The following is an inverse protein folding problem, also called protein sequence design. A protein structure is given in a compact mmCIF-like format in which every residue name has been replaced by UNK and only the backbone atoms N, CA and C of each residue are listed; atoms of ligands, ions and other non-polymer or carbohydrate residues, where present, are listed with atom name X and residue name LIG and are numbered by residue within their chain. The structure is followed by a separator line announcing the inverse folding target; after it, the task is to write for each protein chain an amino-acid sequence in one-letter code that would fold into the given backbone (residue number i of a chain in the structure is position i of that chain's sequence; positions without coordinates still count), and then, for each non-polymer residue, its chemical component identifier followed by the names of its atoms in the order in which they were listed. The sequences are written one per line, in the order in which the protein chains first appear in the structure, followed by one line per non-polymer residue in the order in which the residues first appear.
data_IF_908642763939
#
_entry.id   IF_908642763939
#
_cell.length_a   1.000
_cell.length_b   1.000
_cell.length_c   1.000
_cell.angle_alpha   90.00
_cell.angle_beta   90.00
_cell.angle_gamma   90.00
#
_symmetry.space_group_name_H-M   'P 1'
#
loop_
_entity.id
_entity.type
_entity.pdbx_description
1 polymer ?
#
# COMPACT_ATOMS: atom_id res chain seq x y z
N UNK A 1 -30.98 9.02 -2.78
CA UNK A 1 -30.80 8.21 -1.33
C UNK A 1 -30.91 7.06 -1.48
N UNK A 2 -30.84 6.00 -2.93
CA UNK A 2 -30.91 4.54 -2.80
C UNK A 2 -29.41 4.05 -2.59
N UNK A 3 -28.61 5.21 -3.31
CA UNK A 3 -27.22 4.96 -3.33
C UNK A 3 -26.31 4.60 -1.89
N UNK A 4 -27.47 5.07 -1.17
CA UNK A 4 -26.54 5.04 0.49
C UNK A 4 -27.23 4.04 1.00
N UNK A 5 -27.91 3.00 0.82
CA UNK A 5 -28.58 2.26 1.30
C UNK A 5 -27.69 1.18 1.19
N UNK A 6 -27.12 0.61 -0.49
CA UNK A 6 -25.96 -0.15 -0.44
C UNK A 6 -25.05 -0.35 -0.03
N UNK A 7 -24.42 1.09 0.21
CA UNK A 7 -22.99 1.33 0.51
C UNK A 7 -22.97 0.28 1.96
N UNK A 8 -24.17 1.08 2.95
CA UNK A 8 -24.20 0.76 4.55
C UNK A 8 -24.05 -0.86 4.16
N UNK A 9 -24.95 -1.67 3.23
CA UNK A 9 -25.18 -2.90 3.67
C UNK A 9 -23.97 -4.05 3.13
N UNK A 10 -22.58 -3.15 2.03
CA UNK A 10 -21.78 -3.69 2.02
C UNK A 10 -20.31 -3.28 2.85
N UNK A 11 -20.28 -2.48 3.62
CA UNK A 11 -19.49 -2.36 4.57
C UNK A 11 -19.27 -3.54 5.76
N UNK A 12 -17.88 -3.80 5.70
CA UNK A 12 -17.03 -4.99 6.26
C UNK A 12 -17.06 -6.55 5.25
N UNK A 13 -17.65 -6.27 3.78
CA UNK A 13 -17.33 -7.04 2.70
C UNK A 13 -15.97 -7.14 2.38
N UNK A 14 -15.81 -8.52 2.23
CA UNK A 14 -14.15 -8.18 1.66
C UNK A 14 -13.93 -7.90 0.15
N UNK A 15 -13.51 -6.74 0.10
CA UNK A 15 -13.22 -6.50 -1.41
C UNK A 15 -11.87 -6.74 -1.99
N UNK A 16 -10.56 -6.82 -1.71
CA UNK A 16 -9.26 -7.68 -1.70
C UNK A 16 -9.43 -9.06 -0.83
N UNK A 17 -9.26 -10.06 -1.50
CA UNK A 17 -8.65 -11.04 -1.19
C UNK A 17 -6.82 -11.52 -1.72
N UNK A 18 -6.07 -11.48 -1.19
CA UNK A 18 -4.85 -12.09 -1.27
C UNK A 18 -4.24 -13.23 -0.34
N UNK A 19 -4.15 -14.93 -1.64
CA UNK A 19 -3.33 -15.86 -0.97
C UNK A 19 -2.40 -16.32 -1.63
N UNK A 20 -1.18 -16.65 -0.64
CA UNK A 20 0.42 -16.94 -1.19
C UNK A 20 0.71 -16.46 -1.85
N UNK A 21 0.32 -14.93 -2.04
CA UNK A 21 1.09 -14.42 -2.92
C UNK A 21 2.88 -14.45 -3.16
N UNK A 22 3.14 -14.75 -4.26
CA UNK A 22 4.95 -14.57 -4.10
C UNK A 22 5.15 -13.79 -5.76
N UNK A 23 5.70 -12.93 -5.77
CA UNK A 23 6.72 -12.37 -6.55
C UNK A 23 8.32 -12.38 -6.43
N UNK A 24 8.91 -13.44 -7.05
CA UNK A 24 10.18 -13.88 -7.43
C UNK A 24 10.68 -13.04 -8.56
N UNK A 25 11.94 -12.02 -8.54
CA UNK A 25 12.39 -11.74 -9.46
C UNK A 25 13.76 -12.72 -9.83
N UNK A 26 14.17 -13.39 -11.28
CA UNK A 26 14.76 -13.94 -11.67
C UNK A 26 16.73 -12.92 -11.37
N UNK A 27 17.18 -13.23 -11.10
CA UNK A 27 18.68 -12.39 -11.15
C UNK A 27 19.08 -13.15 -12.39
N UNK A 28 19.67 -12.99 -13.60
CA UNK A 28 20.52 -13.01 -14.98
C UNK A 28 21.79 -13.24 -14.42
N UNK A 29 22.72 -14.26 -14.60
CA UNK A 29 24.15 -14.33 -14.52
C UNK A 29 24.84 -15.01 -15.82
N UNK A 30 25.71 -14.40 -15.99
CA UNK A 30 27.13 -15.08 -16.85
C UNK A 30 26.99 -14.57 -18.19
N UNK A 31 27.62 -15.30 -19.19
CA UNK A 31 27.41 -14.85 -20.80
C UNK A 31 26.28 -15.29 -21.08
N UNK A 32 25.50 -16.20 -20.90
CA UNK A 32 24.41 -16.46 -21.26
C UNK A 32 22.81 -16.10 -20.78
N UNK A 33 22.97 -15.24 -19.68
CA UNK A 33 22.37 -14.39 -19.01
C UNK A 33 21.25 -15.59 -18.37
N UNK A 34 21.28 -16.64 -17.57
CA UNK A 34 20.93 -17.39 -17.35
C UNK A 34 20.35 -17.35 -15.72
N UNK A 35 19.26 -17.37 -15.48
CA UNK A 35 18.62 -16.86 -14.03
C UNK A 35 19.88 -18.02 -13.05
N UNK A 36 20.77 -17.28 -11.91
CA UNK A 36 21.57 -17.93 -11.16
C UNK A 36 20.81 -17.82 -9.64
N UNK A 37 20.09 -17.03 -9.49
CA UNK A 37 18.95 -16.49 -7.83
C UNK A 37 17.66 -16.20 -8.53
N UNK A 38 17.40 -16.11 -7.37
CA UNK A 38 16.07 -14.99 -7.41
C UNK A 38 16.18 -14.51 -6.38
N UNK A 39 15.32 -13.06 -6.39
CA UNK A 39 15.25 -12.15 -5.32
C UNK A 39 13.70 -12.40 -5.38
N UNK A 40 13.44 -12.35 -3.66
CA UNK A 40 12.09 -13.42 -3.28
C UNK A 40 11.28 -11.71 -2.66
N UNK A 41 10.45 -11.53 -3.53
CA UNK A 41 10.74 -9.98 -3.40
C UNK A 41 8.86 -9.69 -2.40
N UNK A 42 8.21 -10.63 -2.86
CA UNK A 42 7.04 -11.01 -2.02
C UNK A 42 6.84 -12.68 -1.94
N UNK A 43 6.59 -13.47 -0.72
CA UNK A 43 6.69 -14.92 -0.36
C UNK A 43 5.74 -15.27 0.43
N UNK A 44 5.14 -15.58 -0.05
CA UNK A 44 3.44 -15.80 0.48
C UNK A 44 2.94 -14.91 1.78
N UNK A 45 2.61 -13.89 0.60
CA UNK A 45 1.75 -12.68 1.24
C UNK A 45 0.41 -13.64 1.52
N UNK A 46 0.15 -13.45 2.58
CA UNK A 46 -2.14 -13.38 2.90
C UNK A 46 -2.60 -12.42 3.68
N UNK A 47 -3.48 -11.96 3.10
CA UNK A 47 -4.05 -10.52 3.51
C UNK A 47 -5.42 -10.51 2.95
N UNK A 48 -6.45 -9.58 3.64
CA UNK A 48 -7.59 -9.69 2.80
C UNK A 48 -7.69 -7.63 3.52
N UNK A 49 -8.65 -6.87 2.31
CA UNK A 49 -8.87 -5.31 2.20
C UNK A 49 -10.22 -5.21 2.33
N UNK A 50 -10.99 -5.09 3.37
CA UNK A 50 -12.84 -4.87 3.71
C UNK A 50 -12.73 -3.77 2.64
N UNK A 51 -14.39 -3.77 2.01
CA UNK A 51 -14.90 -2.11 1.52
C UNK A 51 -15.17 -1.00 2.26
N UNK A 52 -14.50 -0.03 1.95
CA UNK A 52 -14.95 1.31 3.03
C UNK A 52 -13.20 1.28 3.93
N UNK A 53 -12.29 0.13 3.78
CA UNK A 53 -11.41 0.15 5.16
C UNK A 53 -10.43 0.53 4.22
N UNK A 54 -9.19 1.07 4.95
CA UNK A 54 -7.71 1.56 4.79
C UNK A 54 -7.19 0.65 5.47
N UNK A 55 -6.47 -0.08 4.86
CA UNK A 55 -5.21 -1.39 5.29
C UNK A 55 -3.89 -0.40 4.84
N UNK A 56 -3.14 -0.12 6.42
CA UNK A 56 -1.75 0.28 6.21
C UNK A 56 -0.66 -1.18 6.25
N UNK A 57 -0.09 -0.62 5.24
CA UNK A 57 1.05 -2.01 4.72
C UNK A 57 2.61 -1.53 4.96
N UNK A 58 3.31 -1.60 5.93
CA UNK A 58 4.45 -0.79 6.63
C UNK A 58 5.64 -2.09 6.99
N UNK A 59 6.80 -1.00 7.01
CA UNK A 59 7.78 -2.35 7.26
C UNK A 59 9.16 -0.80 6.11
N UNK A 60 10.37 -1.85 6.69
CA UNK A 60 11.34 -1.10 6.39
C UNK A 60 11.11 -0.88 4.65
N UNK A 61 12.48 -0.14 4.21
CA UNK A 61 12.69 0.03 3.04
C UNK A 61 13.14 -1.41 1.93
N UNK A 62 12.70 -1.61 1.20
CA UNK A 62 12.99 -3.41 0.48
C UNK A 62 11.97 -4.46 0.74
N UNK A 63 11.16 -4.05 2.06
CA UNK A 63 10.72 -5.33 2.28
C UNK A 63 9.61 -5.99 1.85
N UNK A 64 9.38 -5.37 0.51
CA UNK A 64 8.34 -5.86 -0.63
C UNK A 64 7.09 -5.21 -0.78
N UNK A 65 6.76 -4.03 -0.08
CA UNK A 65 5.69 -3.23 0.13
C UNK A 65 4.87 -3.00 -1.12
N UNK A 66 5.83 -2.28 -1.52
CA UNK A 66 5.50 -1.72 -3.42
C UNK A 66 5.13 -2.78 -4.18
N UNK A 67 5.93 -4.16 -4.17
CA UNK A 67 6.04 -4.74 -5.21
C UNK A 67 4.70 -5.52 -4.74
N UNK A 68 4.27 -5.69 -3.51
CA UNK A 68 3.23 -6.53 -2.65
C UNK A 68 2.06 -5.65 -3.82
N UNK A 69 1.80 -4.30 -3.28
CA UNK A 69 0.49 -3.36 -3.80
C UNK A 69 0.92 -3.76 -5.67
N UNK A 70 1.74 -3.49 -6.31
CA UNK A 70 1.80 -3.57 -7.68
C UNK A 70 1.04 -5.02 -8.24
N UNK A 71 1.67 -5.90 -7.26
CA UNK A 71 1.17 -7.55 -7.71
C UNK A 71 -0.48 -7.22 -7.46
N UNK A 72 -0.73 -7.02 -6.42
CA UNK A 72 -2.33 -6.73 -6.66
C UNK A 72 -2.99 -6.09 -7.54
N UNK A 73 -2.58 -5.47 -8.27
CA UNK A 73 -2.38 -4.33 -9.09
C UNK A 73 -2.78 -5.18 -10.60
N UNK A 74 -2.10 -6.28 -10.37
CA UNK A 74 -1.71 -6.76 -12.09
C UNK A 74 -0.92 -5.87 -12.61
N UNK A 75 0.09 -4.81 -12.09
CA UNK A 75 1.00 -4.34 -12.85
C UNK A 75 2.06 -5.24 -12.99
N UNK A 76 2.58 -5.93 -11.94
CA UNK A 76 3.19 -6.72 -12.06
C UNK A 76 2.63 -8.62 -12.18
N UNK A 77 3.22 -9.18 -12.85
CA UNK A 77 2.71 -10.65 -13.16
C UNK A 77 2.84 -11.72 -11.08
N UNK A 78 2.16 -12.14 -10.91
CA UNK A 78 2.93 -12.86 -9.63
C UNK A 78 3.28 -14.31 -9.86
N UNK A 79 3.98 -14.53 -9.40
CA UNK A 79 5.14 -15.87 -9.82
C UNK A 79 3.95 -17.36 -9.31
N UNK A 80 3.44 -17.11 -8.06
CA UNK A 80 2.06 -17.85 -7.71
C UNK A 80 1.74 -17.07 -6.63
N UNK A 81 0.36 -17.91 -6.43
CA UNK A 81 -0.67 -17.23 -5.56
C UNK A 81 -2.06 -16.85 -5.77
N UNK A 82 -3.10 -16.20 -5.22
CA UNK A 82 -4.64 -15.57 -6.04
C UNK A 82 -4.54 -14.25 -5.36
N UNK A 83 -5.03 -13.46 -6.39
CA UNK A 83 -6.00 -12.06 -5.98
C UNK A 83 -7.26 -11.90 -6.51
N UNK A 84 -8.13 -11.70 -5.40
CA UNK A 84 -9.23 -11.31 -5.86
C UNK A 84 -9.90 -10.06 -5.82
N UNK A 85 -10.27 -9.78 -6.55
CA UNK A 85 -11.40 -8.23 -6.43
C UNK A 85 -12.58 -7.93 -6.71
N UNK A 86 -13.41 -8.48 -5.56
CA UNK A 86 -14.56 -8.38 -5.67
C UNK A 86 -15.24 -9.77 -6.39
N UNK A 87 -14.56 -10.82 -5.61
CA UNK A 87 -14.58 -12.29 -5.62
C UNK A 87 -14.25 -12.80 -6.93
N UNK A 88 -13.63 -11.88 -8.10
CA UNK A 88 -12.99 -12.26 -9.49
C UNK A 88 -11.88 -12.22 -9.24
N UNK A 89 -11.36 -13.61 -9.49
CA UNK A 89 -9.56 -14.31 -9.19
C UNK A 89 -8.91 -12.90 -10.42
N UNK A 90 -8.06 -12.49 -10.04
CA UNK A 90 -7.40 -11.51 -11.11
C UNK A 90 -6.24 -12.57 -11.71
N UNK A 91 -5.64 -13.11 -11.14
CA UNK A 91 -4.28 -13.74 -11.38
C UNK A 91 -4.62 -14.36 -12.82
N UNK A 92 -6.05 -15.07 -13.13
CA UNK A 92 -6.53 -16.19 -13.75
C UNK A 92 -7.23 -15.25 -14.76
N UNK A 93 -7.04 -14.31 -15.13
CA UNK A 93 -8.01 -13.42 -16.24
C UNK A 93 -6.60 -13.19 -17.32
N UNK A 94 -7.31 -13.14 -18.58
CA UNK A 94 -6.28 -12.58 -19.76
C UNK A 94 -6.00 -11.11 -19.77
N UNK A 95 -4.95 -10.75 -20.08
CA UNK A 95 -4.49 -9.23 -20.07
C UNK A 95 -5.46 -7.71 -20.54
N UNK A 96 -6.58 -8.73 -22.12
CA UNK A 96 -7.75 -7.88 -21.77
C UNK A 96 -8.93 -7.80 -20.98
N UNK A 97 -9.07 -9.02 -19.90
CA UNK A 97 -9.91 -8.68 -18.88
C UNK A 97 -9.29 -8.28 -17.62
N UNK A 98 -7.94 -8.37 -17.53
CA UNK A 98 -7.02 -7.04 -16.47
C UNK A 98 -7.10 -5.89 -16.87
N UNK A 99 -7.15 -5.28 -18.19
CA UNK A 99 -7.09 -4.11 -17.99
C UNK A 99 -8.62 -3.64 -17.97
N UNK A 100 -9.57 -4.34 -18.24
CA UNK A 100 -11.47 -3.92 -17.92
C UNK A 100 -11.60 -3.77 -17.09
N UNK A 101 -10.45 -4.50 -15.49
CA UNK A 101 -10.57 -4.58 -14.36
C UNK A 101 -9.95 -3.50 -13.73
N UNK A 102 -9.03 -2.61 -14.27
CA UNK A 102 -8.13 -1.68 -13.92
C UNK A 102 -8.98 -0.66 -13.53
N UNK A 103 -10.29 -0.66 -14.77
CA UNK A 103 -11.51 0.65 -14.31
C UNK A 103 -11.33 0.64 -12.56
N UNK A 104 -11.44 -0.27 -11.91
CA UNK A 104 -12.06 -0.61 -10.43
C UNK A 104 -11.01 -0.40 -9.74
N UNK A 105 -9.70 -0.17 -10.12
CA UNK A 105 -8.73 -0.82 -9.14
C UNK A 105 -7.31 0.60 -9.67
N UNK A 106 -7.10 1.44 -9.18
CA UNK A 106 -6.11 2.32 -9.10
C UNK A 106 -5.03 2.54 -8.52
N UNK A 107 -3.80 3.58 -8.53
CA UNK A 107 -3.16 3.55 -8.09
C UNK A 107 -2.58 5.04 -8.06
N UNK A 108 -1.99 5.59 -6.66
CA UNK A 108 -1.71 6.78 -6.27
C UNK A 108 0.14 6.35 -6.32
N UNK A 109 1.05 6.89 -6.96
CA UNK A 109 2.37 6.67 -6.97
C UNK A 109 3.48 7.23 -6.01
N UNK A 110 4.18 7.07 -5.75
CA UNK A 110 5.25 7.17 -4.38
C UNK A 110 5.61 8.61 -4.84
N UNK A 111 6.49 8.94 -6.25
CA UNK A 111 6.75 9.84 -6.53
C UNK A 111 6.05 10.77 -7.73
N UNK A 112 5.63 11.89 -6.93
CA UNK A 112 4.77 12.69 -7.75
C UNK A 112 5.31 13.72 -9.17
N UNK A 113 6.76 13.45 -8.83
CA UNK A 113 7.29 14.39 -10.50
C UNK A 113 7.39 12.96 -11.71
N UNK A 114 7.54 11.79 -11.15
CA UNK A 114 8.14 10.86 -11.87
C UNK A 114 7.22 10.41 -12.68
N UNK A 115 5.53 10.50 -11.53
CA UNK A 115 4.47 10.56 -12.16
C UNK A 115 3.54 11.08 -13.24
N UNK A 116 4.08 11.73 -13.14
CA UNK A 116 3.18 12.65 -14.14
C UNK A 116 3.88 12.99 -15.48
N UNK A 117 3.63 12.75 -16.84
CA UNK A 117 4.40 12.89 -17.57
C UNK A 117 4.66 14.87 -17.80
N UNK A 118 5.50 15.17 -18.27
CA UNK A 118 6.26 16.97 -17.88
C UNK A 118 5.54 17.75 -19.12
N UNK A 119 5.53 16.72 -20.31
CA UNK A 119 4.86 17.22 -21.55
C UNK A 119 3.33 17.38 -21.69
N UNK A 120 2.80 17.29 -20.41
CA UNK A 120 1.20 16.67 -21.04
C UNK A 120 1.13 18.14 -19.66
N UNK A 121 -0.20 18.61 -20.24
CA UNK A 121 -1.55 19.26 -19.61
C UNK A 121 -1.99 19.07 -18.51
N UNK A 122 -2.16 19.66 -17.28
CA UNK A 122 -2.91 18.54 -15.95
C UNK A 122 -4.36 18.50 -16.50
N UNK A 123 -4.94 18.86 -17.50
CA UNK A 123 -6.16 18.49 -18.12
C UNK A 123 -6.08 17.38 -18.74
N UNK A 124 -4.78 17.32 -19.42
CA UNK A 124 -4.83 16.01 -20.48
C UNK A 124 -4.15 15.18 -19.41
N UNK A 125 -3.19 15.21 -18.35
CA UNK A 125 -3.05 13.92 -17.37
C UNK A 125 -4.52 13.68 -17.03
N UNK A 126 -5.06 14.19 -16.35
CA UNK A 126 -6.16 13.63 -15.31
C UNK A 126 -7.36 13.45 -16.20
N UNK A 127 -7.56 13.46 -17.76
CA UNK A 127 -8.32 13.18 -18.70
C UNK A 127 -8.25 11.49 -19.60
N UNK A 128 -6.65 11.79 -19.22
CA UNK A 128 -6.15 10.41 -19.92
C UNK A 128 -6.48 9.29 -19.82
N UNK A 129 -7.57 8.63 -18.44
CA UNK A 129 -8.03 7.23 -17.75
C UNK A 129 -9.47 7.47 -18.85
N UNK A 130 -9.65 8.79 -18.83
CA UNK A 130 -11.32 8.49 -19.33
C UNK A 130 -11.15 8.38 -20.74
N UNK A 131 -9.91 8.92 -21.60
CA UNK A 131 -10.26 8.86 -22.62
C UNK A 131 -9.65 6.81 -23.16
N UNK A 132 -8.79 6.48 -22.02
CA UNK A 132 -8.37 5.22 -22.75
C UNK A 132 -9.21 4.23 -22.25
N UNK A 133 -10.53 4.97 -21.72
CA UNK A 133 -11.51 3.57 -21.39
C UNK A 133 -12.81 4.22 -22.11
N UNK A 134 -13.00 5.26 -22.46
CA UNK A 134 -13.92 5.78 -23.81
C UNK A 134 -14.84 6.31 -22.55
N UNK A 135 -14.85 6.69 -21.37
CA UNK A 135 -15.50 7.28 -20.63
C UNK A 135 -16.12 8.53 -20.72
N UNK A 136 -16.82 8.41 -22.25
CA UNK A 136 -17.41 9.99 -22.61
C UNK A 136 -17.41 10.30 -23.79
N UNK A 137 -17.84 11.96 -24.09
CA UNK A 137 -17.24 12.78 -25.38
C UNK A 137 -16.06 13.35 -24.53
N UNK A 138 -15.85 14.24 -25.58
CA UNK A 138 -14.64 15.62 -25.23
C UNK A 138 -15.62 16.28 -24.07
N UNK A 139 -16.25 16.81 -24.62
CA UNK A 139 -17.11 17.60 -23.73
C UNK A 139 -17.48 17.28 -22.27
N UNK A 140 -17.70 15.80 -21.92
CA UNK A 140 -18.06 15.13 -21.49
C UNK A 140 -16.77 14.89 -20.07
N UNK A 141 -16.28 14.70 -20.87
CA UNK A 141 -14.53 14.54 -19.79
C UNK A 141 -14.08 15.87 -19.46
N UNK A 142 -14.11 16.88 -20.25
CA UNK A 142 -13.59 18.39 -19.78
C UNK A 142 -14.36 18.74 -18.94
N UNK A 143 -15.55 18.57 -18.42
CA UNK A 143 -16.64 18.66 -17.14
C UNK A 143 -16.10 17.99 -16.04
N UNK A 144 -15.71 16.43 -16.18
CA UNK A 144 -15.56 15.97 -15.23
C UNK A 144 -14.17 16.10 -15.15
N UNK A 145 -13.24 16.31 -15.74
CA UNK A 145 -12.09 16.84 -15.46
C UNK A 145 -12.21 18.12 -14.39
N UNK A 146 -12.69 19.13 -14.74
CA UNK A 146 -12.90 20.57 -13.51
C UNK A 146 -13.37 20.12 -12.35
N UNK A 147 -13.95 18.98 -12.32
CA UNK A 147 -14.99 18.71 -11.37
C UNK A 147 -14.15 17.91 -10.31
N UNK A 148 -12.94 17.33 -11.19
CA UNK A 148 -11.83 16.09 -10.34
C UNK A 148 -11.06 17.32 -9.95
N UNK A 149 -11.03 18.29 -10.38
CA UNK A 149 -9.61 18.64 -9.81
C UNK A 149 -10.28 19.90 -8.73
N UNK A 150 -11.47 20.05 -9.06
CA UNK A 150 -12.37 21.43 -7.34
C UNK A 150 -12.29 20.23 -6.56
N UNK A 151 -12.62 18.89 -6.88
CA UNK A 151 -12.77 17.62 -5.55
C UNK A 151 -11.21 17.74 -4.84
N UNK A 152 -10.41 17.77 -5.45
CA UNK A 152 -8.68 17.58 -4.72
C UNK A 152 -8.48 18.84 -4.10
N UNK A 153 -8.97 19.86 -4.32
CA UNK A 153 -9.22 21.32 -3.90
C UNK A 153 -8.19 22.22 -4.79
N UNK A 154 -8.11 21.57 -6.00
CA UNK A 154 -7.36 22.44 -7.30
C UNK A 154 -8.37 23.38 -8.46
N UNK A 155 -7.74 24.81 -8.66
CA UNK A 155 -8.26 25.63 -9.10
C UNK A 155 -8.98 24.91 -10.73
N UNK A 156 -10.02 24.62 -10.92
CA UNK A 156 -10.45 24.11 -12.37
C UNK A 156 -9.57 25.26 -13.41
N UNK A 157 -9.26 26.30 -13.43
CA UNK A 157 -8.63 27.43 -14.04
C UNK A 157 -7.22 26.32 -14.81
N UNK A 158 -6.36 25.59 -14.21
CA UNK A 158 -5.34 25.31 -13.97
C UNK A 158 -5.25 23.84 -15.19
N UNK A 159 -6.14 23.70 -15.75
CA UNK A 159 -6.32 22.53 -16.74
C UNK A 159 -4.97 22.68 -17.72
N UNK A 160 -4.85 23.92 -18.25
CA UNK A 160 -4.11 24.17 -19.31
C UNK A 160 -2.24 24.71 -18.50
N UNK A 161 -2.51 24.48 -17.60
CA UNK A 161 -0.71 24.82 -16.98
C UNK A 161 -0.06 22.99 -17.32
N UNK A 162 1.20 23.60 -17.18
CA UNK A 162 1.77 21.98 -17.22
C UNK A 162 2.28 21.18 -15.60
N UNK A 163 2.75 20.05 -15.61
CA UNK A 163 2.32 19.38 -14.07
C UNK A 163 3.78 19.97 -13.25
N UNK A 164 4.90 20.67 -13.79
CA UNK A 164 6.09 21.74 -13.44
C UNK A 164 6.02 22.47 -12.84
N UNK A 165 4.48 23.19 -13.36
CA UNK A 165 4.38 24.59 -12.87
C UNK A 165 4.26 24.99 -11.59
N UNK A 166 3.85 23.37 -10.78
CA UNK A 166 3.33 22.80 -9.56
C UNK A 166 4.03 22.28 -8.23
N UNK A 167 3.83 22.91 -6.95
CA UNK A 167 4.34 22.46 -5.46
C UNK A 167 4.07 20.84 -5.99
N UNK A 168 5.28 20.62 -4.98
CA UNK A 168 4.93 19.01 -4.70
C UNK A 168 3.46 18.56 -4.49
N UNK A 169 2.95 19.06 -3.30
CA UNK A 169 1.17 18.67 -2.55
C UNK A 169 0.40 18.97 -3.96
N UNK A 170 0.67 19.98 -4.95
CA UNK A 170 -0.07 20.02 -5.74
C UNK A 170 0.05 19.35 -7.18
N UNK A 171 1.31 18.28 -7.37
CA UNK A 171 1.31 17.69 -8.11
C UNK A 171 0.71 16.39 -7.41
N UNK A 172 0.65 15.66 -6.15
CA UNK A 172 -0.23 15.15 -5.73
C UNK A 172 -1.50 15.09 -5.95
N UNK A 173 -1.57 16.09 -5.68
CA UNK A 173 -3.11 16.52 -5.48
C UNK A 173 -3.40 16.02 -6.96
N UNK A 174 -2.81 16.58 -8.50
CA UNK A 174 -3.19 15.93 -9.49
C UNK A 174 -3.44 14.70 -9.88
N UNK A 175 -2.42 14.02 -9.22
CA UNK A 175 -2.02 12.12 -9.22
C UNK A 175 -3.56 11.61 -8.66
N UNK A 176 -3.71 12.51 -7.50
CA UNK A 176 -5.00 11.78 -6.79
C UNK A 176 -6.21 11.95 -7.90
N UNK A 177 -6.19 13.25 -8.43
CA UNK A 177 -7.50 13.11 -9.44
C UNK A 177 -7.51 11.95 -10.62
N UNK A 178 -6.30 12.48 -10.91
CA UNK A 178 -5.84 11.15 -12.14
C UNK A 178 -6.64 9.62 -11.68
N UNK A 179 -5.83 9.30 -10.30
CA UNK A 179 -6.65 7.73 -9.93
C UNK A 179 -7.92 7.88 -9.88
N UNK A 180 -8.93 8.78 -9.39
CA UNK A 180 -10.12 8.84 -8.89
C UNK A 180 -11.01 8.88 -10.18
N UNK A 181 -10.49 9.29 -11.38
CA UNK A 181 -11.35 9.62 -12.84
C UNK A 181 -11.91 8.63 -13.46
N UNK A 182 -11.81 7.14 -13.07
CA UNK A 182 -12.44 6.26 -13.26
C UNK A 182 -13.48 5.46 -12.05
N UNK A 183 -13.97 6.31 -11.27
CA UNK A 183 -14.39 6.30 -9.75
C UNK A 183 -14.40 4.63 -9.54
N UNK A 184 -12.52 4.48 -9.63
CA UNK A 184 -12.63 3.30 -8.24
C UNK A 184 -13.04 2.79 -7.34
N UNK A 185 -13.68 1.45 -6.57
CA UNK A 185 -13.55 1.11 -5.72
C UNK A 185 -12.25 0.95 -4.62
N UNK A 186 -11.34 -0.11 -5.02
CA UNK A 186 -9.89 0.29 -4.98
C UNK A 186 -9.08 1.19 -4.89
N UNK A 187 -7.75 1.33 -4.25
CA UNK A 187 -6.77 2.67 -4.69
C UNK A 187 -5.69 2.10 -3.54
N UNK A 188 -4.72 1.31 -4.31
CA UNK A 188 -3.31 1.51 -3.57
C UNK A 188 -2.33 2.73 -3.08
N UNK A 189 -2.44 3.14 -2.63
CA UNK A 189 -1.49 4.18 -2.10
C UNK A 189 0.01 3.97 -2.07
N UNK A 190 0.80 4.44 -3.05
CA UNK A 190 2.18 3.22 -2.43
C UNK A 190 3.51 4.87 -2.55
N UNK A 191 3.10 5.38 -0.98
CA UNK A 191 4.02 5.79 -0.03
C UNK A 191 3.94 7.23 -0.46
N UNK A 192 2.61 7.80 -0.38
CA UNK A 192 1.48 8.89 -1.00
C UNK A 192 2.07 10.27 -0.69
N UNK A 193 2.84 10.34 0.48
CA UNK A 193 3.26 11.83 1.22
C UNK A 193 4.82 11.54 1.66
N UNK A 194 5.61 10.71 1.12
CA UNK A 194 6.72 10.77 1.10
C UNK A 194 7.89 11.93 1.04
N UNK A 195 7.21 12.25 -0.08
CA UNK A 195 8.24 13.59 -1.16
C UNK A 195 7.57 14.77 -0.07
N UNK A 196 6.90 14.49 0.44
CA UNK A 196 6.07 16.23 0.64
C UNK A 196 6.41 16.33 2.22
N UNK A 197 6.46 18.11 2.51
CA UNK A 197 6.61 18.84 4.02
C UNK A 197 5.53 18.08 5.08
N UNK A 198 6.06 18.22 6.48
CA UNK A 198 5.06 17.52 7.13
C UNK A 198 3.32 17.88 7.05
N UNK A 199 3.53 19.57 6.89
CA UNK A 199 2.36 20.02 6.65
C UNK A 199 1.32 19.72 5.33
N UNK A 200 1.94 19.59 4.97
CA UNK A 200 1.40 19.36 3.47
C UNK A 200 0.90 17.72 3.16
N UNK A 201 1.73 16.90 4.33
CA UNK A 201 1.30 15.90 4.18
C UNK A 201 0.17 15.22 4.90
N UNK A 202 0.08 16.02 5.99
CA UNK A 202 -1.09 16.17 6.88
C UNK A 202 -2.66 16.63 5.66
N UNK A 203 -2.08 17.45 5.10
CA UNK A 203 -3.02 17.92 4.14
C UNK A 203 -3.68 16.75 2.91
N UNK A 204 -2.62 16.14 2.89
CA UNK A 204 -2.69 15.02 1.87
C UNK A 204 -3.50 13.88 2.41
N UNK A 205 -3.60 13.55 3.98
CA UNK A 205 -3.83 12.52 4.64
C UNK A 205 -5.60 12.92 4.59
N UNK A 206 -5.59 13.90 5.06
CA UNK A 206 -7.31 14.54 5.21
C UNK A 206 -8.03 14.45 4.18
N UNK A 207 -7.49 14.54 3.08
CA UNK A 207 -8.18 14.56 1.50
C UNK A 207 -8.32 13.02 1.44
N UNK A 208 -7.32 12.25 1.71
CA UNK A 208 -7.20 11.27 1.37
C UNK A 208 -8.83 10.02 2.28
N UNK A 209 -8.67 10.60 3.23
CA UNK A 209 -9.78 10.32 4.39
C UNK A 209 -11.51 11.11 3.91
N UNK A 210 -11.50 12.10 3.41
CA UNK A 210 -12.43 13.16 2.87
C UNK A 210 -13.07 12.29 1.82
N UNK A 211 -12.22 11.70 1.13
CA UNK A 211 -12.47 11.00 -0.39
C UNK A 211 -12.95 9.67 -0.06
N UNK A 212 -12.27 9.29 0.69
CA UNK A 212 -12.60 7.80 1.30
C UNK A 212 -14.31 8.07 1.96
N UNK A 213 -14.38 8.62 3.03
CA UNK A 213 -16.08 9.41 3.27
C UNK A 213 -17.29 9.28 2.26
N UNK A 214 -16.50 10.53 1.31
CA UNK A 214 -17.40 10.87 0.15
C UNK A 214 -17.83 9.76 -1.10
N UNK A 215 -16.43 9.00 -1.43
CA UNK A 215 -17.18 7.64 -2.60
C UNK A 215 -16.83 6.26 -1.87
N UNK A 216 -16.94 6.41 -0.83
CA UNK A 216 -16.52 4.74 -0.51
C UNK A 216 -15.36 4.03 -0.82
N UNK A 217 -14.14 4.76 -0.85
CA UNK A 217 -13.17 4.12 -1.41
C UNK A 217 -12.46 3.46 -0.34
N UNK A 218 -11.61 1.91 -1.00
CA UNK A 218 -10.92 1.45 -0.30
C UNK A 218 -9.36 1.57 -0.65
N UNK A 219 -9.02 1.71 0.86
CA UNK A 219 -7.18 1.86 0.60
C UNK A 219 -6.45 0.63 0.73
N UNK A 220 -5.14 0.13 0.10
CA UNK A 220 -4.20 -0.02 0.93
C UNK A 220 -3.04 0.72 0.68
N UNK A 221 -3.02 1.26 1.55
CA UNK A 221 -1.65 2.29 2.35
C UNK A 221 -0.72 2.11 2.48
N UNK A 222 0.27 2.23 1.83
CA UNK A 222 1.76 1.41 1.79
C UNK A 222 2.80 2.92 2.22
N UNK A 223 3.23 2.84 3.14
CA UNK A 223 4.50 3.87 4.09
C UNK A 223 5.38 3.12 4.62
N UNK A 224 6.39 4.00 4.87
CA UNK A 224 7.75 3.76 6.00
C UNK A 224 7.08 4.34 7.22
N UNK A 225 6.61 5.12 7.14
CA UNK A 225 6.27 5.95 8.50
C UNK A 225 5.02 5.56 9.10
N UNK A 226 5.11 5.04 10.30
CA UNK A 226 4.24 4.30 11.39
C UNK A 226 3.37 5.36 11.56
N UNK A 227 3.40 6.51 12.14
CA UNK A 227 2.76 7.79 12.85
C UNK A 227 1.68 8.14 11.47
N UNK A 228 2.07 8.24 10.54
CA UNK A 228 1.05 8.50 9.15
C UNK A 228 0.41 7.44 9.38
N UNK A 229 1.12 5.84 9.15
CA UNK A 229 -0.69 4.96 9.01
C UNK A 229 -1.15 4.87 10.16
N UNK A 230 -0.28 5.01 11.46
CA UNK A 230 -1.79 5.26 12.31
C UNK A 230 -3.11 6.23 13.02
N UNK A 231 -2.71 7.38 11.59
CA UNK A 231 -3.82 7.74 10.88
C UNK A 231 -4.34 8.31 10.21
N UNK A 232 -4.30 7.14 9.46
CA UNK A 232 -4.92 7.09 8.36
C UNK A 232 -5.98 5.46 8.41
N UNK A 233 -5.24 4.36 9.03
CA UNK A 233 -5.31 3.37 9.00
C UNK A 233 -6.20 2.53 9.86
N UNK A 234 -7.23 1.44 9.42
CA UNK A 234 -8.42 0.88 10.50
C UNK A 234 -7.35 -0.38 10.85
N UNK A 235 -6.84 -0.80 10.31
CA UNK A 235 -5.62 -2.18 10.08
C UNK A 235 -4.60 -1.71 9.42
N UNK A 236 -3.65 -2.37 10.43
CA UNK A 236 -1.92 -2.20 10.12
C UNK A 236 -1.04 -3.89 9.88
N UNK A 237 -1.12 -4.01 8.73
CA UNK A 237 -0.06 -5.03 8.02
C UNK A 237 1.67 -5.06 8.32
N UNK A 238 2.40 -6.01 8.78
CA UNK A 238 3.59 -5.23 9.39
C UNK A 238 4.39 -6.12 8.21
N UNK A 239 5.34 -5.73 7.21
CA UNK A 239 5.61 -6.63 6.58
C UNK A 239 7.28 -6.44 6.51
N UNK A 240 7.83 -7.81 6.36
CA UNK A 240 9.68 -8.04 7.11
C UNK A 240 9.84 -8.96 5.72
N UNK A 241 10.98 -8.66 5.12
CA UNK A 241 11.65 -8.96 4.31
C UNK A 241 10.44 -10.31 3.69
N UNK A 242 9.29 -10.02 2.25
CA UNK A 242 8.79 -10.28 1.66
C UNK A 242 7.17 -11.16 2.04
N UNK A 243 7.33 -11.11 3.60
CA UNK A 243 5.92 -11.67 4.34
C UNK A 243 5.79 -11.06 5.26
N UNK A 244 3.95 -11.21 5.73
CA UNK A 244 3.38 -10.08 6.84
C UNK A 244 3.74 -10.92 8.17
N UNK A 245 4.13 -10.32 9.12
CA UNK A 245 4.64 -10.73 10.43
C UNK A 245 3.45 -10.88 11.24
N UNK A 246 3.00 -9.46 11.08
CA UNK A 246 2.10 -9.19 12.29
C UNK A 246 0.74 -8.10 11.39
N UNK A 247 -0.50 -8.76 11.51
CA UNK A 247 -1.66 -7.67 11.42
C UNK A 247 -2.82 -7.90 12.00
N UNK A 248 -3.00 -6.51 12.40
CA UNK A 248 -4.13 -6.23 13.97
C UNK A 248 -4.50 -4.92 13.09
N UNK A 249 -6.08 -4.64 14.13
CA UNK A 249 -6.47 -3.52 14.32
C UNK A 249 -5.15 -2.56 14.40
N UNK A 250 -5.31 -1.00 13.50
CA UNK A 250 -4.26 -0.16 13.96
C UNK A 250 -4.25 0.62 15.47
N UNK A 251 -5.36 0.81 16.51
CA UNK A 251 -4.94 0.98 17.62
C UNK A 251 -4.23 0.00 18.84
N UNK A 252 -4.76 -1.49 18.44
CA UNK A 252 -4.00 -2.99 18.76
C UNK A 252 -2.91 -2.86 18.72
N UNK A 253 -2.34 -2.90 17.56
CA UNK A 253 -1.00 -3.07 17.02
C UNK A 253 0.02 -2.16 17.51
N UNK A 254 -0.56 -0.76 17.68
CA UNK A 254 0.33 0.41 18.20
C UNK A 254 0.21 0.38 19.87
N UNK A 255 -0.60 -0.28 20.66
CA UNK A 255 -0.53 -0.38 22.32
C UNK A 255 0.28 -1.80 22.06
N UNK A 256 -0.05 -2.66 22.09
CA UNK A 256 0.24 -4.21 22.39
C UNK A 256 0.86 -5.00 21.17
N UNK A 257 1.98 -4.70 20.71
CA UNK A 257 2.66 -5.46 19.26
C UNK A 257 3.13 -6.84 20.23
N UNK A 258 3.05 -7.60 19.00
CA UNK A 258 2.84 -9.22 19.29
C UNK A 258 4.84 -9.75 19.22
N UNK A 259 4.53 -9.12 17.54
CA UNK A 259 5.54 -9.47 16.80
C UNK A 259 6.94 -8.77 17.41
N UNK A 260 8.08 -9.27 17.81
CA UNK A 260 9.45 -8.34 17.81
C UNK A 260 9.71 -7.24 16.97
N UNK A 261 10.18 -7.28 15.73
CA UNK A 261 10.24 -6.47 14.89
C UNK A 261 9.19 -5.24 14.55
N UNK A 262 7.78 -5.47 15.33
CA UNK A 262 7.27 -4.55 15.24
C UNK A 262 7.12 -3.68 16.47
N UNK A 263 7.60 -3.98 17.60
CA UNK A 263 8.17 -3.44 19.35
C UNK A 263 9.37 -2.74 18.31
N UNK A 264 10.52 -3.65 17.80
CA UNK A 264 11.31 -2.83 17.55
C UNK A 264 10.58 -1.52 16.50
N UNK A 265 10.38 -1.56 15.46
CA UNK A 265 9.61 -0.34 15.02
C UNK A 265 9.20 0.46 15.48
N UNK A 266 8.36 0.12 16.41
CA UNK A 266 7.30 1.14 17.31
C UNK A 266 8.34 2.31 17.77
N UNK A 267 9.28 1.12 18.67
CA UNK A 267 9.90 2.07 19.40
C UNK A 267 11.31 3.19 19.33
N UNK A 268 10.89 3.00 17.36
CA UNK A 268 12.16 3.86 16.88
C UNK A 268 10.50 5.43 16.58
N UNK A 269 9.56 5.24 16.63
CA UNK A 269 9.16 6.35 16.44
C UNK A 269 8.81 7.10 17.40
N UNK A 270 9.56 8.60 16.82
CA UNK A 270 9.15 9.82 17.95
C UNK A 270 8.17 10.03 19.24
N UNK A 271 7.91 9.65 20.03
CA UNK A 271 6.52 10.79 20.52
C UNK A 271 6.53 12.03 21.17
N UNK A 272 6.06 12.95 20.87
CA UNK A 272 5.59 14.26 20.70
C UNK A 272 5.39 14.81 22.22
N UNK A 273 6.10 14.06 23.41
CA UNK A 273 6.04 14.14 24.74
C UNK A 273 7.93 14.58 25.36
N UNK A 274 8.42 15.49 25.48
CA UNK A 274 9.84 15.40 25.93
C UNK A 274 9.93 14.43 27.02
N UNK A 275 9.34 14.61 28.24
CA UNK A 275 9.31 13.44 29.33
C UNK A 275 9.04 12.11 29.05
N UNK A 276 8.06 11.79 28.49
CA UNK A 276 7.99 10.33 27.60
C UNK A 276 8.99 9.71 26.90
N UNK A 277 9.10 10.67 26.06
CA UNK A 277 10.63 10.20 24.96
C UNK A 277 11.75 9.85 25.40
N UNK A 278 12.34 10.87 27.03
CA UNK A 278 13.66 10.63 27.34
C UNK A 278 13.17 9.60 28.37
N UNK A 279 12.27 8.95 28.91
CA UNK A 279 12.17 7.43 29.38
C UNK A 279 12.08 6.41 28.75
N UNK A 280 11.78 6.58 27.26
CA UNK A 280 11.44 5.27 26.36
C UNK A 280 13.03 4.21 26.28
N UNK A 281 12.98 3.21 25.87
CA UNK A 281 13.65 2.43 25.82
C UNK A 281 13.86 2.12 24.32
N UNK A 282 14.58 2.63 23.76
CA UNK A 282 14.73 2.06 22.20
C UNK A 282 15.27 1.30 21.96
N UNK A 283 14.92 0.18 21.37
CA UNK A 283 14.81 -1.57 20.87
C UNK A 283 15.96 -1.06 19.79
N UNK A 284 17.12 -1.43 19.22
CA UNK A 284 18.01 -0.93 18.25
C UNK A 284 18.23 -2.29 18.30
N UNK A 285 17.81 -2.68 16.74
CA UNK A 285 18.19 -4.03 16.16
C UNK A 285 19.42 -3.85 15.67
N UNK A 286 20.21 -5.32 15.67
CA UNK A 286 21.57 -5.27 15.59
C UNK A 286 21.61 -6.25 14.53
N UNK A 287 22.70 -5.88 13.47
CA UNK A 287 23.21 -6.36 11.89
C UNK A 287 22.29 -6.19 10.72
N UNK A 288 22.42 -6.16 9.85
CA UNK A 288 21.97 -6.01 8.46
C UNK A 288 20.57 -6.37 8.20
N UNK A 289 19.58 -5.88 7.41
CA UNK A 289 18.82 -6.59 6.95
C UNK A 289 19.24 -7.66 6.35
N UNK A 290 18.52 -9.21 6.07
CA UNK A 290 19.28 -10.27 5.32
C UNK A 290 18.54 -10.17 3.83
N UNK A 291 19.19 -10.35 3.03
CA UNK A 291 19.85 -10.67 1.71
C UNK A 291 18.18 -11.26 1.18
N UNK A 292 17.02 -10.68 0.49
CA UNK A 292 15.54 -11.21 0.13
C UNK A 292 16.04 -12.53 -1.35
N UNK A 293 17.34 -12.67 -1.37
CA UNK A 293 17.85 -13.54 -2.58
C UNK A 293 18.21 -14.72 -1.74
N UNK A 294 18.61 -14.35 -0.74
CA UNK A 294 19.43 -16.10 0.28
C UNK A 294 18.62 -15.37 1.77
N UNK A 295 16.98 -15.58 1.76
CA UNK A 295 16.39 -15.36 3.30
C UNK A 295 17.08 -16.44 4.42
N UNK A 296 17.46 -15.55 5.38
CA UNK A 296 17.36 -17.01 6.49
C UNK A 296 16.42 -17.64 6.86
N UNK A 297 16.79 -19.13 6.96
CA UNK A 297 16.07 -20.30 7.38
C UNK A 297 14.90 -20.18 8.73
N UNK A 298 13.68 -20.56 8.72
CA UNK A 298 12.83 -20.61 9.88
C UNK A 298 12.30 -19.18 9.70
N UNK A 299 12.24 -18.15 10.84
CA UNK A 299 11.27 -17.41 11.13
C UNK A 299 12.82 -16.11 10.01
N UNK A 300 12.08 -15.38 8.75
CA UNK A 300 13.21 -14.26 8.66
C UNK A 300 13.46 -13.53 9.53
N UNK A 301 13.34 -12.91 10.67
CA UNK A 301 13.50 -12.15 11.47
C UNK A 301 13.81 -12.95 12.46
N UNK A 302 14.82 -13.83 12.89
CA UNK A 302 15.44 -14.38 13.81
C UNK A 302 17.03 -13.63 13.94
N UNK A 303 17.60 -13.73 13.14
CA UNK A 303 19.01 -13.15 12.76
C UNK A 303 19.05 -11.93 14.19
N UNK A 304 17.73 -11.13 13.68
CA UNK A 304 17.51 -9.96 14.76
C UNK A 304 16.93 -9.56 15.48
N UNK A 305 16.47 -10.86 16.14
CA UNK A 305 15.53 -11.47 17.44
C UNK A 305 16.06 -11.05 18.17
N UNK A 306 15.94 -10.37 19.21
CA UNK A 306 16.29 -10.56 20.44
C UNK A 306 15.68 -11.76 21.76
N UNK A 307 14.55 -12.62 21.09
CA UNK A 307 13.90 -13.72 21.62
C UNK A 307 14.23 -14.75 20.82
N UNK A 308 15.24 -14.74 20.22
CA UNK A 308 14.98 -15.87 19.14
C UNK A 308 15.30 -16.99 19.80
N UNK A 309 15.28 -17.91 19.91
CA UNK A 309 15.40 -19.23 19.89
C UNK A 309 15.52 -20.77 19.18
N UNK A 310 16.04 -21.57 19.73
CA UNK A 310 16.63 -22.94 18.51
C UNK A 310 15.37 -22.91 16.87
N UNK A 311 13.93 -23.15 17.65
CA UNK A 311 12.96 -23.57 16.90
C UNK A 311 12.93 -22.06 15.47
N UNK A 312 12.96 -21.21 16.24
CA UNK A 312 13.24 -20.13 14.84
C UNK A 312 14.35 -19.82 13.76
N UNK A 313 15.48 -20.79 14.34
CA UNK A 313 16.29 -20.80 13.16
C UNK A 313 15.89 -22.41 11.92
N UNK A 314 14.70 -23.05 12.55
CA UNK A 314 14.33 -24.42 11.72
C UNK A 314 12.80 -24.56 10.81
N UNK A 315 11.95 -23.40 11.93
CA UNK A 315 10.25 -23.37 11.10
C UNK A 315 10.20 -21.94 11.31
N UNK A 316 9.54 -21.85 10.30
CA UNK A 316 8.49 -20.76 9.55
C UNK A 316 7.68 -20.71 10.47
N UNK A 317 7.13 -19.26 11.05
CA UNK A 317 6.08 -19.02 12.03
C UNK A 317 4.99 -19.27 11.04
N UNK A 318 3.89 -19.40 11.03
CA UNK A 318 2.49 -19.43 10.32
C UNK A 318 1.92 -17.91 11.16
N UNK A 319 1.50 -17.37 9.86
CA UNK A 319 0.82 -15.69 10.32
C UNK A 319 -0.65 -16.45 11.20
N UNK A 320 -0.87 -16.31 12.17
CA UNK A 320 -1.97 -17.59 13.20
C UNK A 320 -2.37 -16.20 13.67
N UNK A 321 -4.12 -16.03 14.22
CA UNK A 321 -4.33 -15.52 15.63
C UNK A 321 -4.35 -15.84 16.62
N UNK A 322 -3.46 -14.78 17.12
CA UNK A 322 -3.04 -14.94 18.90
C UNK A 322 -3.54 -14.10 19.96
N UNK A 323 -4.35 -13.08 19.68
CA UNK A 323 -5.75 -12.93 20.30
C UNK A 323 -6.87 -12.57 19.53
N UNK A 324 -7.95 -11.75 19.45
CA UNK A 324 -9.44 -11.32 19.01
C UNK A 324 -8.48 -10.52 18.17
N UNK A 325 -9.20 -10.74 16.81
CA UNK A 325 -8.55 -9.86 14.73
C UNK A 325 -7.23 -9.06 15.19
N UNK A 326 -6.15 -10.07 16.21
CA UNK A 326 -4.96 -9.94 16.19
C UNK A 326 -3.86 -11.32 16.02
N UNK A 327 -3.20 -11.15 14.71
CA UNK A 327 -2.49 -12.37 14.03
C UNK A 327 -1.03 -11.98 14.21
N UNK A 328 0.04 -12.58 14.50
CA UNK A 328 1.21 -12.62 14.41
C UNK A 328 1.91 -13.81 13.74
N UNK A 329 3.12 -14.01 13.21
CA UNK A 329 3.89 -14.84 12.68
C UNK A 329 5.10 -14.81 13.88
N UNK A 330 4.97 -15.65 14.84
CA UNK A 330 5.85 -15.35 15.98
C UNK A 330 5.81 -16.69 17.02
N UNK A 331 6.71 -17.56 17.24
CA UNK A 331 6.73 -18.91 17.92
C UNK A 331 6.58 -18.13 19.86
N UNK A 332 6.73 -16.80 19.99
CA UNK A 332 7.01 -16.06 21.31
C UNK A 332 6.46 -14.98 21.28
N UNK A 333 5.12 -14.95 20.97
CA UNK A 333 4.34 -13.37 20.43
C UNK A 333 5.01 -12.75 22.03
N UNK A 334 4.49 -11.61 22.30
CA UNK A 334 4.39 -10.60 23.20
C UNK A 334 5.66 -10.22 24.13
#
# INVERSE_FOLDING_TARGET
MLQNTETARQAGTTLVEVKGLKVHFPVKGGLLGRAVAQVKAVDGVDLFVRRGETLGLVGESGCGKSTTGRAILQLIKPTAGSVKLDGVELTRLSPGEVRARRANMQMIFQDPFGSLDPRYTVGQIVAEPLENFKRGNPQQIRTEVARLLDIVGLNPYYVNRFAHEFSGGQRQRIGIARALALHPSFIVADEPVSALDVSIQAQVLNLLQDLQGKFGLTYLFVAHNLSVVKHISDRVAVMYLGRIVELAKSETLYETPLHPYTQALLSAVPVPNPEIESRRKRIILEGDVPSPVNPPSGCNFHPRCWKAQAICREIIPPLEQKQSNHYAACHFPG
#
